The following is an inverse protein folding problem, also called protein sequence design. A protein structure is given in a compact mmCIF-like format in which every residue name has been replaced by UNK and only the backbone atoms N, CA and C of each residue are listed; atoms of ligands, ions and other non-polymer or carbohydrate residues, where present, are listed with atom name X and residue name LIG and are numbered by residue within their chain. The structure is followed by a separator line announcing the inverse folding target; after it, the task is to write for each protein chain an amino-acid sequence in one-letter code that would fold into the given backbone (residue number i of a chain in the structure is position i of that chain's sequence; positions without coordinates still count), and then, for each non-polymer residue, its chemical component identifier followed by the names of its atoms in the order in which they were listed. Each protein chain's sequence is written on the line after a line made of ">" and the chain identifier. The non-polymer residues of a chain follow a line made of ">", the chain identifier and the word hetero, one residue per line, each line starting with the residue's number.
data_IF_418128417615
#
_entry.id   IF_418128417615
#
_cell.length_a   1.000
_cell.length_b   1.000
_cell.length_c   1.000
_cell.angle_alpha   90.00
_cell.angle_beta   90.00
_cell.angle_gamma   90.00
#
_symmetry.space_group_name_H-M   'P 1'
#
loop_
_entity.id
_entity.type
_entity.pdbx_description
1 polymer ?
#
# COMPACT_ATOMS: atom_id res chain seq x y z
N UNK A 1 -4.76 -3.63 -24.09
CA UNK A 1 -6.61 -3.77 -24.04
C UNK A 1 -6.83 -3.09 -24.93
N UNK A 2 -6.60 -1.67 -25.30
CA UNK A 2 -7.01 -1.32 -26.93
C UNK A 2 -6.82 -1.82 -28.35
N UNK A 3 -5.30 -2.59 -28.23
CA UNK A 3 -5.11 -3.09 -29.41
C UNK A 3 -5.85 -4.61 -29.76
N UNK A 4 -6.01 -4.50 -28.63
CA UNK A 4 -6.81 -6.73 -28.74
C UNK A 4 -8.47 -6.22 -28.90
N UNK A 5 -9.11 -5.17 -28.38
CA UNK A 5 -10.36 -4.92 -28.11
C UNK A 5 -10.85 -3.92 -29.35
N UNK A 6 -10.00 -2.86 -29.49
CA UNK A 6 -10.52 -1.51 -30.30
C UNK A 6 -11.06 -0.50 -29.26
N UNK A 7 -11.10 -0.64 -27.62
CA UNK A 7 -11.54 -0.28 -26.91
C UNK A 7 -10.24 0.81 -26.69
N UNK A 8 -11.14 2.26 -26.64
CA UNK A 8 -10.06 3.24 -26.15
C UNK A 8 -10.58 4.27 -24.60
N UNK A 9 -9.09 4.62 -24.01
CA UNK A 9 -9.46 5.05 -22.98
C UNK A 9 -9.70 6.86 -22.96
N UNK A 10 -10.68 7.10 -22.07
CA UNK A 10 -10.58 8.66 -21.82
C UNK A 10 -9.80 8.99 -20.58
N UNK A 11 -9.63 10.17 -20.74
CA UNK A 11 -8.29 10.78 -19.53
C UNK A 11 -7.99 9.82 -17.99
N UNK A 12 -7.01 8.74 -17.80
CA UNK A 12 -7.21 8.04 -16.94
C UNK A 12 -6.73 9.37 -15.66
N UNK A 13 -7.67 9.29 -14.15
CA UNK A 13 -6.93 10.07 -13.33
C UNK A 13 -6.14 9.17 -12.48
N UNK A 14 -4.73 9.38 -11.96
CA UNK A 14 -3.91 9.11 -10.99
C UNK A 14 -4.27 10.19 -10.14
N UNK A 15 -4.43 9.88 -8.87
CA UNK A 15 -5.11 10.57 -7.43
C UNK A 15 -4.91 9.58 -6.44
N UNK A 16 -4.83 10.32 -5.22
CA UNK A 16 -5.30 9.37 -4.07
C UNK A 16 -6.76 8.73 -4.08
N UNK A 17 -6.94 7.46 -3.37
CA UNK A 17 -8.03 6.79 -3.68
C UNK A 17 -9.26 7.40 -2.93
N UNK A 18 -8.77 8.38 -1.60
CA UNK A 18 -9.69 9.27 -1.12
C UNK A 18 -10.24 9.66 -1.63
N UNK A 19 -9.47 10.67 -2.71
CA UNK A 19 -9.70 12.08 -4.06
C UNK A 19 -10.49 11.54 -4.92
N UNK A 20 -10.19 9.72 -5.45
CA UNK A 20 -11.03 9.51 -6.69
C UNK A 20 -12.36 9.33 -6.21
N UNK A 21 -12.65 8.85 -4.74
CA UNK A 21 -13.75 8.26 -4.31
C UNK A 21 -14.84 9.96 -3.93
N UNK A 22 -13.94 10.31 -3.42
CA UNK A 22 -14.66 12.43 -3.57
C UNK A 22 -15.18 12.69 -4.47
N UNK A 23 -14.10 12.92 -5.43
CA UNK A 23 -15.05 13.49 -6.82
C UNK A 23 -16.34 12.22 -7.63
N UNK A 24 -15.75 11.50 -7.21
CA UNK A 24 -17.51 10.31 -7.78
C UNK A 24 -18.47 11.03 -6.88
N UNK A 25 -18.45 11.43 -5.60
CA UNK A 25 -19.18 12.06 -4.36
C UNK A 25 -19.89 13.51 -4.73
N UNK A 26 -18.83 13.63 -5.58
CA UNK A 26 -18.89 15.39 -6.49
C UNK A 26 -19.32 15.16 -7.61
N UNK A 27 -20.40 14.27 -8.56
CA UNK A 27 -20.44 13.83 -9.55
C UNK A 27 -19.79 13.69 -10.47
N UNK A 28 -18.23 13.72 -10.31
CA UNK A 28 -17.46 13.30 -11.50
C UNK A 28 -17.84 11.62 -12.36
N UNK A 29 -17.76 11.54 -13.63
CA UNK A 29 -18.31 10.43 -14.18
C UNK A 29 -16.78 10.05 -14.27
N UNK A 30 -17.32 8.54 -14.27
CA UNK A 30 -15.67 7.26 -14.50
C UNK A 30 -16.73 6.03 -14.70
N UNK A 31 -15.77 5.39 -15.27
CA UNK A 31 -16.58 3.51 -15.81
C UNK A 31 -15.15 2.75 -14.56
N UNK A 32 -14.34 3.16 -14.39
CA UNK A 32 -13.84 2.10 -13.51
C UNK A 32 -12.99 2.65 -12.17
N UNK A 33 -13.11 2.23 -11.32
CA UNK A 33 -12.70 2.83 -9.94
C UNK A 33 -11.58 1.34 -9.75
N UNK A 34 -10.05 1.90 -9.51
CA UNK A 34 -8.93 1.39 -8.31
C UNK A 34 -8.44 1.97 -7.19
N UNK A 35 -8.78 1.60 -6.18
CA UNK A 35 -8.24 2.11 -4.90
C UNK A 35 -7.19 1.19 -4.30
N UNK A 36 -6.01 1.88 -3.79
CA UNK A 36 -4.82 1.47 -2.90
C UNK A 36 -5.24 0.51 -1.91
N UNK A 37 -6.42 0.13 -1.28
CA UNK A 37 -7.06 0.30 -0.28
C UNK A 37 -8.36 -0.55 -0.51
N UNK A 38 -8.57 -1.86 0.44
CA UNK A 38 -10.01 -2.80 0.61
C UNK A 38 -11.16 -1.26 1.34
N UNK A 39 -10.16 -0.31 2.08
CA UNK A 39 -11.27 0.44 2.77
C UNK A 39 -11.93 1.34 2.43
N UNK A 40 -10.74 2.04 1.21
CA UNK A 40 -11.71 3.14 0.61
C UNK A 40 -12.53 2.30 -0.36
N UNK A 41 -12.14 1.19 -1.25
CA UNK A 41 -13.35 0.82 -1.84
C UNK A 41 -14.04 0.53 -1.24
N UNK A 42 -14.53 -0.21 0.22
CA UNK A 42 -15.98 -0.29 1.17
C UNK A 42 -16.68 1.15 1.27
N UNK A 43 -15.79 2.60 1.56
CA UNK A 43 -16.23 3.65 1.52
C UNK A 43 -16.95 3.68 -0.03
N UNK A 44 -16.46 3.40 -1.39
CA UNK A 44 -16.97 3.49 -2.46
C UNK A 44 -18.23 2.39 -3.07
N UNK A 45 -18.44 1.61 -2.40
CA UNK A 45 -19.45 0.46 -1.93
C UNK A 45 -20.28 1.43 -1.02
N UNK A 46 -20.34 1.90 0.10
CA UNK A 46 -21.12 1.92 0.56
C UNK A 46 -22.15 3.78 0.23
N UNK A 47 -21.34 4.23 -0.73
CA UNK A 47 -21.73 5.54 -1.01
C UNK A 47 -22.68 4.91 -2.72
N UNK A 48 -22.72 3.87 -2.37
CA UNK A 48 -23.59 2.78 -3.80
C UNK A 48 -22.76 3.15 -5.09
N UNK A 49 -21.72 3.58 -5.19
CA UNK A 49 -20.61 3.62 -6.39
C UNK A 49 -20.03 2.61 -7.15
N UNK A 50 -19.97 1.85 -6.50
CA UNK A 50 -19.27 0.30 -6.73
C UNK A 50 -20.72 -0.59 -6.09
N UNK A 51 -20.39 -1.78 -6.60
CA UNK A 51 -20.73 -3.17 -6.42
C UNK A 51 -20.02 -4.03 -5.20
N UNK A 52 -20.38 -4.71 -4.77
CA UNK A 52 -18.92 -5.43 -3.82
C UNK A 52 -19.53 -6.72 -5.03
N UNK A 53 -20.65 -7.35 -5.28
CA UNK A 53 -20.19 -8.60 -6.29
C UNK A 53 -19.40 -8.19 -7.71
N UNK A 54 -19.53 -7.14 -7.99
CA UNK A 54 -18.41 -6.48 -8.76
C UNK A 54 -17.08 -6.27 -8.55
N UNK A 55 -16.56 -6.16 -7.28
CA UNK A 55 -15.25 -5.54 -7.42
C UNK A 55 -14.48 -6.89 -6.89
N UNK A 56 -13.49 -6.70 -7.57
CA UNK A 56 -12.24 -7.56 -8.16
C UNK A 56 -11.06 -7.12 -6.85
N UNK A 57 -10.44 -7.90 -6.78
CA UNK A 57 -8.86 -7.83 -6.08
C UNK A 57 -8.45 -8.18 -7.60
N UNK A 58 -7.44 -6.63 -7.53
CA UNK A 58 -6.42 -6.51 -9.04
C UNK A 58 -5.49 -6.55 -8.39
N UNK A 59 -5.08 -6.43 -7.63
CA UNK A 59 -3.21 -6.25 -7.09
C UNK A 59 -3.08 -6.89 -5.77
N UNK A 60 -2.02 -7.42 -5.23
CA UNK A 60 -1.47 -7.59 -4.27
C UNK A 60 -0.32 -6.91 -3.71
N UNK A 61 0.26 -6.36 -2.73
CA UNK A 61 1.64 -5.97 -2.25
C UNK A 61 2.01 -6.69 -1.14
N UNK A 62 3.81 -6.57 -0.69
CA UNK A 62 4.18 -6.77 0.45
C UNK A 62 4.57 -5.73 1.07
N UNK A 63 4.50 -5.95 2.44
CA UNK A 63 5.45 -5.24 3.99
C UNK A 63 6.42 -5.42 3.57
N UNK A 64 7.98 -4.68 3.05
CA UNK A 64 9.26 -5.22 3.36
C UNK A 64 9.89 -4.46 4.17
N UNK A 65 11.00 -4.82 4.82
CA UNK A 65 11.73 -3.74 5.53
C UNK A 65 13.05 -3.60 4.90
N UNK A 66 13.76 -2.34 4.40
CA UNK A 66 14.76 -2.17 3.70
C UNK A 66 15.80 -1.32 4.18
N UNK A 67 16.95 -1.71 3.82
CA UNK A 67 18.22 -0.79 4.08
C UNK A 67 18.80 0.08 3.02
N UNK A 68 19.64 1.29 3.05
CA UNK A 68 20.40 1.72 2.05
C UNK A 68 21.25 0.30 0.95
N UNK A 69 21.33 0.38 -0.20
CA UNK A 69 21.88 -0.05 -0.96
C UNK A 69 22.94 -1.08 -0.68
N UNK A 70 24.05 0.03 -0.04
CA UNK A 70 25.53 -0.56 0.53
C UNK A 70 25.23 -1.16 2.10
N UNK A 71 24.19 -1.22 2.71
CA UNK A 71 24.37 -1.46 4.28
C UNK A 71 24.40 -3.02 3.98
N UNK A 72 25.43 -3.31 5.20
CA UNK A 72 25.58 -4.63 5.63
C UNK A 72 24.43 -5.22 6.75
N UNK A 73 23.56 -4.43 7.21
CA UNK A 73 22.52 -4.82 7.77
C UNK A 73 21.38 -6.05 7.53
N UNK A 74 21.23 -6.89 7.91
CA UNK A 74 20.23 -7.79 7.42
C UNK A 74 19.24 -8.37 9.04
N UNK A 75 18.09 -8.82 8.36
CA UNK A 75 16.85 -9.06 9.46
C UNK A 75 16.44 -10.63 8.98
N UNK A 76 16.40 -11.42 10.24
CA UNK A 76 15.71 -12.58 9.55
C UNK A 76 14.46 -12.66 10.32
N UNK A 77 14.12 -12.11 11.43
CA UNK A 77 12.71 -11.89 11.96
C UNK A 77 12.52 -10.03 12.58
N UNK A 78 11.39 -10.01 12.37
CA UNK A 78 10.84 -8.50 12.62
C UNK A 78 11.59 -8.52 13.92
N UNK A 79 11.39 -9.53 15.09
CA UNK A 79 11.82 -8.93 16.50
C UNK A 79 13.34 -8.25 16.74
N UNK A 80 13.88 -8.56 15.50
CA UNK A 80 15.72 -7.99 15.42
C UNK A 80 15.25 -6.45 15.27
N UNK A 81 14.28 -5.96 14.43
CA UNK A 81 14.89 -4.29 14.65
C UNK A 81 14.56 -3.94 16.35
N UNK A 82 14.36 -4.54 17.66
CA UNK A 82 14.82 -4.08 19.00
C UNK A 82 15.95 -4.70 18.84
N UNK A 83 16.39 -5.75 18.52
CA UNK A 83 17.62 -6.70 19.29
C UNK A 83 19.05 -6.30 18.19
N UNK A 84 18.82 -5.92 17.14
CA UNK A 84 19.70 -5.82 16.06
C UNK A 84 20.37 -4.75 16.41
N UNK A 85 21.98 -4.11 16.91
CA UNK A 85 22.56 -3.28 17.64
C UNK A 85 23.27 -2.23 16.73
N UNK A 86 22.76 -3.42 15.56
CA UNK A 86 23.36 -2.33 14.01
C UNK A 86 22.13 -1.78 13.28
N UNK A 87 21.18 -1.82 14.03
CA UNK A 87 19.64 -1.12 13.77
C UNK A 87 19.61 0.02 15.10
N UNK A 88 19.99 1.67 14.17
CA UNK A 88 19.54 2.61 15.78
C UNK A 88 18.24 3.16 15.27
N UNK A 89 18.20 3.25 13.60
CA UNK A 89 16.63 4.45 13.50
C UNK A 89 16.36 3.10 12.71
N UNK A 90 14.49 3.31 12.65
CA UNK A 90 13.33 2.88 11.80
C UNK A 90 12.89 3.98 11.70
N UNK A 91 12.51 4.13 9.89
CA UNK A 91 11.44 4.93 9.38
C UNK A 91 10.24 4.31 8.95
N UNK A 92 9.17 4.95 9.37
CA UNK A 92 7.98 4.65 8.74
C UNK A 92 7.07 5.87 8.60
N UNK A 93 6.11 5.32 7.65
CA UNK A 93 4.91 6.31 7.26
C UNK A 93 4.20 6.65 8.51
N UNK A 94 3.71 7.62 8.96
CA UNK A 94 2.72 8.13 9.89
C UNK A 94 1.60 7.26 9.59
N UNK A 95 1.32 6.37 10.73
CA UNK A 95 -0.04 5.32 10.25
C UNK A 95 -1.09 5.80 10.65
N UNK A 96 -1.75 7.02 10.65
CA UNK A 96 -2.76 7.80 10.54
C UNK A 96 -2.91 8.61 9.18
N UNK A 97 -1.96 8.76 8.08
CA UNK A 97 -2.04 9.10 6.63
C UNK A 97 -1.06 8.21 6.18
N UNK A 98 -0.14 7.56 6.38
CA UNK A 98 0.10 6.42 5.37
C UNK A 98 -0.07 5.46 5.27
N UNK A 99 -0.82 4.41 4.44
CA UNK A 99 -1.09 2.96 4.51
C UNK A 99 0.21 2.31 4.57
N UNK A 100 1.22 2.63 3.91
CA UNK A 100 2.26 1.23 4.61
C UNK A 100 2.61 1.89 6.15
N UNK A 101 2.39 2.79 6.69
CA UNK A 101 2.54 3.07 8.05
C UNK A 101 1.65 2.23 9.06
N UNK A 102 0.06 2.19 8.09
CA UNK A 102 -0.89 1.35 9.26
C UNK A 102 -0.33 0.06 9.16
N UNK A 103 -0.03 -0.43 8.10
CA UNK A 103 0.59 -2.56 7.64
C UNK A 103 1.38 -2.13 9.02
N UNK A 104 2.75 -1.44 8.94
CA UNK A 104 4.04 -0.85 9.70
C UNK A 104 3.52 -1.25 11.09
N UNK A 105 2.38 -0.90 11.58
CA UNK A 105 2.48 -0.75 12.79
C UNK A 105 1.95 -2.33 13.38
N UNK A 106 1.38 -2.47 12.40
CA UNK A 106 0.25 -3.63 13.14
C UNK A 106 1.13 -5.07 12.80
N UNK A 107 2.26 -5.08 11.79
CA UNK A 107 3.09 -6.42 11.67
C UNK A 107 4.13 -5.68 12.96
N UNK A 108 4.33 -4.40 13.58
CA UNK A 108 5.18 -3.92 14.64
C UNK A 108 4.34 -4.87 15.92
N UNK A 109 3.20 -4.34 15.64
CA UNK A 109 2.37 -5.44 16.96
C UNK A 109 2.06 -6.62 17.00
N UNK A 110 1.94 -7.29 16.03
CA UNK A 110 2.21 -9.04 15.97
C UNK A 110 3.84 -9.40 16.19
N UNK A 111 4.56 -8.21 15.98
CA UNK A 111 5.68 -9.25 16.46
C UNK A 111 6.31 -8.75 17.96
N UNK A 112 5.20 -8.14 18.41
CA UNK A 112 5.26 -7.57 19.74
C UNK A 112 5.79 -6.40 20.27
N UNK A 113 6.44 -5.67 19.59
CA UNK A 113 7.33 -4.35 19.64
C UNK A 113 6.53 -3.17 19.46
N UNK A 114 4.91 -3.44 19.68
CA UNK A 114 3.94 -2.06 19.96
C UNK A 114 3.02 -2.56 20.14
N UNK A 115 2.26 -1.92 20.90
CA UNK A 115 0.38 -2.05 21.21
C UNK A 115 -0.04 -0.64 20.20
N UNK A 116 -1.02 -0.93 19.00
CA UNK A 116 -2.13 -0.22 18.42
C UNK A 116 -3.35 -0.02 19.77
N UNK A 117 -3.79 1.44 19.34
CA UNK A 117 -5.43 1.58 19.58
C UNK A 117 -5.83 2.36 18.91
N UNK A 118 -7.33 1.64 18.16
CA UNK A 118 -7.82 2.79 17.45
C UNK A 118 -8.98 3.42 18.51
N UNK A 119 -8.95 4.81 18.24
CA UNK A 119 -9.61 5.85 19.24
C UNK A 119 -10.89 5.82 18.57
N UNK A 120 -11.58 6.43 18.94
CA UNK A 120 -13.19 6.83 18.93
C UNK A 120 -13.46 7.82 17.34
N UNK A 121 -12.25 8.09 16.84
CA UNK A 121 -12.44 8.73 15.81
C UNK A 121 -11.46 8.32 14.93
N UNK A 122 -11.29 7.26 14.87
CA UNK A 122 -10.61 5.82 13.48
C UNK A 122 -9.50 6.41 13.96
N UNK A 123 -8.97 7.25 14.82
CA UNK A 123 -6.93 7.45 14.62
C UNK A 123 -6.33 6.15 15.65
N UNK A 124 -5.27 5.95 15.33
CA UNK A 124 -4.29 5.32 16.02
C UNK A 124 -3.82 5.58 17.14
N UNK A 125 -3.24 5.11 18.10
CA UNK A 125 -2.67 5.56 19.04
C UNK A 125 -1.47 4.11 19.12
N UNK A 126 -0.11 4.98 18.50
CA UNK A 126 0.76 3.64 19.25
C UNK A 126 1.62 3.90 20.24
N UNK A 127 1.83 2.58 21.14
CA UNK A 127 2.75 2.61 22.09
C UNK A 127 4.14 1.80 21.13
N UNK A 128 5.01 2.15 21.70
CA UNK A 128 6.16 1.32 21.13
C UNK A 128 7.23 0.77 22.07
N UNK A 129 7.12 -0.47 22.17
CA UNK A 129 8.30 -1.43 23.17
C UNK A 129 9.64 -0.62 23.40
N UNK A 130 9.91 -0.92 24.73
CA UNK A 130 11.39 -0.15 24.88
C UNK A 130 12.89 -0.18 23.63
N UNK A 131 12.63 -1.64 22.93
CA UNK A 131 13.67 -1.88 22.62
C UNK A 131 13.53 -1.33 20.77
N UNK A 132 12.50 -0.65 20.61
CA UNK A 132 12.42 0.55 19.35
C UNK A 132 12.07 1.51 19.79
N UNK A 133 11.43 2.06 20.92
CA UNK A 133 10.78 3.07 20.71
C UNK A 133 11.77 4.63 20.63
N UNK A 134 13.09 4.33 21.14
CA UNK A 134 13.80 5.38 20.57
C UNK A 134 14.67 4.94 19.41
N UNK A 135 14.27 5.07 18.49
CA UNK A 135 14.87 3.79 17.23
C UNK A 135 13.71 4.24 16.22
N UNK A 136 12.20 4.40 16.62
CA UNK A 136 11.03 4.88 15.63
C UNK A 136 11.27 6.12 15.13
N UNK A 137 11.38 6.75 13.55
CA UNK A 137 10.34 7.87 13.17
C UNK A 137 9.53 7.21 12.28
N UNK A 138 8.32 7.71 12.60
CA UNK A 138 7.15 7.79 12.30
C UNK A 138 6.42 8.77 12.22
N UNK A 139 7.14 9.77 11.53
CA UNK A 139 6.35 10.93 11.13
C UNK A 139 6.95 11.36 9.48
N UNK A 140 6.94 10.07 8.78
CA UNK A 140 7.11 10.29 7.12
C UNK A 140 5.27 10.31 7.09
N UNK A 141 5.39 11.76 5.84
CA UNK A 141 3.98 12.00 5.10
C UNK A 141 3.77 10.88 4.43
N UNK A 142 4.69 10.39 3.62
CA UNK A 142 4.52 9.52 2.72
C UNK A 142 5.64 8.23 2.66
N UNK A 143 5.15 7.33 1.67
CA UNK A 143 5.97 6.15 1.31
C UNK A 143 7.39 6.69 0.93
N UNK A 144 7.37 7.22 0.20
CA UNK A 144 8.42 7.83 -0.91
C UNK A 144 9.42 8.47 -0.01
N UNK A 145 8.97 9.45 1.37
CA UNK A 145 9.76 10.10 2.70
C UNK A 145 10.63 8.81 3.30
N UNK A 146 9.19 7.80 3.69
CA UNK A 146 10.52 6.43 4.38
C UNK A 146 11.29 6.34 3.64
N UNK A 147 11.63 5.89 2.11
CA UNK A 147 12.43 5.40 1.16
C UNK A 147 13.34 6.39 1.21
N UNK A 148 13.66 7.90 1.10
CA UNK A 148 14.74 9.09 1.07
C UNK A 148 14.96 8.60 2.36
N UNK A 149 14.44 8.55 3.72
CA UNK A 149 15.16 8.28 5.18
C UNK A 149 16.38 7.52 4.58
N UNK A 150 15.60 6.18 4.41
CA UNK A 150 16.54 5.25 4.42
C UNK A 150 17.56 5.32 3.50
N UNK A 151 17.70 5.41 1.82
CA UNK A 151 18.71 5.96 0.95
C UNK A 151 19.74 7.14 1.06
N UNK A 152 19.36 8.27 1.93
CA UNK A 152 19.98 9.30 2.52
C UNK A 152 20.82 8.51 3.78
N UNK A 153 20.77 7.59 4.77
CA UNK A 153 20.90 7.36 5.73
C UNK A 153 20.88 7.90 6.84
N UNK A 154 19.76 8.24 6.79
CA UNK A 154 18.89 9.02 8.27
C UNK A 154 18.22 8.49 8.65
N UNK A 155 17.80 7.01 8.52
CA UNK A 155 17.86 5.81 9.28
C UNK A 155 18.25 4.62 8.44
N UNK A 156 18.19 3.77 9.50
CA UNK A 156 19.24 2.62 9.33
C UNK A 156 19.03 1.42 8.11
N UNK A 157 17.31 1.24 8.93
CA UNK A 157 15.95 0.49 8.36
C UNK A 157 14.89 1.33 7.77
N UNK A 158 13.95 0.98 6.87
CA UNK A 158 12.26 1.33 6.74
C UNK A 158 11.64 0.51 6.82
N UNK A 159 10.15 0.77 6.93
CA UNK A 159 9.24 -0.42 6.38
C UNK A 159 8.23 0.39 5.09
N UNK A 160 8.34 -0.60 3.85
CA UNK A 160 7.54 0.46 2.90
C UNK A 160 6.71 -1.13 1.68
N UNK A 161 6.21 -0.49 0.53
CA UNK A 161 5.77 -1.71 -0.18
C UNK A 161 7.09 -2.31 -0.74
N UNK A 162 7.02 -3.50 -1.48
CA UNK A 162 7.82 -4.33 -2.35
C UNK A 162 8.04 -3.35 -3.57
N UNK A 163 6.83 -3.39 -3.89
CA UNK A 163 6.64 -2.05 -5.29
C UNK A 163 7.23 -0.85 -4.91
N UNK A 164 7.95 -0.65 -4.52
CA UNK A 164 8.36 0.84 -3.77
C UNK A 164 10.10 0.69 -4.06
N UNK A 165 10.78 -0.38 -4.54
CA UNK A 165 12.20 -0.83 -4.83
C UNK A 165 11.92 -0.78 -6.31
N UNK A 166 10.81 -0.42 -6.88
CA UNK A 166 11.21 -0.09 -8.30
C UNK A 166 10.87 1.70 -8.54
N UNK A 167 10.57 1.97 -8.01
CA UNK A 167 10.75 3.40 -7.83
C UNK A 167 11.68 4.52 -7.01
N UNK A 168 12.73 3.77 -6.17
CA UNK A 168 13.29 4.27 -5.45
C UNK A 168 14.47 3.46 -5.78
N UNK A 169 15.30 4.02 -6.23
CA UNK A 169 17.02 3.51 -6.32
C UNK A 169 17.74 3.99 -4.73
N UNK A 170 19.10 3.16 -4.49
CA UNK A 170 19.39 3.25 -3.28
C UNK A 170 19.25 2.63 -2.32
N UNK A 171 17.66 1.73 -2.06
CA UNK A 171 17.52 1.06 -1.32
C UNK A 171 16.99 -0.62 -1.74
N UNK A 172 17.13 -1.64 -0.51
CA UNK A 172 17.74 -2.84 -1.01
C UNK A 172 16.43 -3.50 0.13
N UNK A 173 15.98 -4.63 -0.45
CA UNK A 173 14.92 -5.29 0.72
C UNK A 173 15.98 -6.22 1.46
N UNK A 174 15.99 -6.37 3.04
CA UNK A 174 16.64 -7.14 3.51
C UNK A 174 15.36 -8.38 4.64
N UNK A 175 14.42 -8.23 4.36
CA UNK A 175 13.20 -8.97 4.83
C UNK A 175 11.70 -8.59 4.63
N UNK A 176 11.26 -9.82 3.81
CA UNK A 176 9.72 -9.89 3.49
C UNK A 176 8.67 -10.42 4.89
N UNK A 177 8.14 -9.20 5.18
CA UNK A 177 7.36 -9.32 6.21
C UNK A 177 6.14 -10.85 5.96
N UNK A 178 6.23 -10.97 7.05
CA UNK A 178 4.99 -12.14 6.75
C UNK A 178 3.54 -12.05 6.60
N UNK A 179 2.60 -11.99 5.64
CA UNK A 179 1.65 -11.77 5.29
C UNK A 179 0.53 -12.01 6.65
N UNK A 180 0.59 -12.99 7.71
CA UNK A 180 0.05 -13.00 8.62
C UNK A 180 0.03 -12.15 9.51
N UNK A 181 1.20 -11.13 9.45
CA UNK A 181 1.70 -10.11 10.62
C UNK A 181 0.90 -9.10 10.44
N UNK A 182 0.18 -8.93 9.33
CA UNK A 182 -0.83 -7.24 9.30
C UNK A 182 -1.77 -7.36 8.10
N UNK A 183 -2.91 -7.14 7.85
CA UNK A 183 -3.72 -7.47 6.91
C UNK A 183 -3.51 -7.10 5.46
N UNK A 184 -4.03 -7.73 4.70
CA UNK A 184 -4.06 -7.88 3.12
C UNK A 184 -3.55 -6.87 2.70
N UNK A 185 -2.47 -6.44 1.51
CA UNK A 185 -2.65 -5.47 0.99
C UNK A 185 -2.92 -5.28 -0.22
N UNK A 186 -4.21 -4.98 -0.66
CA UNK A 186 -5.22 -5.21 -1.73
C UNK A 186 -5.29 -3.84 -2.28
N UNK A 187 -5.69 -4.14 -3.56
CA UNK A 187 -5.74 -3.06 -5.03
C UNK A 187 -7.06 -3.71 -5.34
N UNK A 188 -8.45 -3.12 -4.71
CA UNK A 188 -9.28 -3.63 -5.49
C UNK A 188 -9.99 -2.64 -6.67
N UNK A 189 -10.08 -3.41 -7.74
CA UNK A 189 -11.08 -2.19 -8.99
C UNK A 189 -12.61 -3.14 -8.67
N UNK A 190 -13.15 -1.81 -9.36
CA UNK A 190 -14.87 -2.38 -9.68
C UNK A 190 -15.16 -1.13 -10.87
N UNK A 191 -16.19 -1.78 -11.52
CA UNK A 191 -17.11 -0.93 -12.12
C UNK A 191 -17.54 -0.02 -11.87
N UNK A 192 -17.71 1.10 -11.84
CA UNK A 192 -19.12 1.97 -11.56
C UNK A 192 -20.15 2.06 -11.77
N UNK A 193 -21.35 1.80 -11.21
CA UNK A 193 -22.66 1.59 -10.61
C UNK A 193 -23.56 2.14 -11.58
N UNK A 194 -23.34 3.36 -11.99
CA UNK A 194 -24.14 4.14 -13.10
C UNK A 194 -23.37 4.34 -14.50
N UNK A 195 -22.10 3.83 -14.53
CA UNK A 195 -21.81 3.64 -15.71
C UNK A 195 -22.58 2.99 -17.29
N UNK A 196 -22.71 4.06 -17.97
CA UNK A 196 -22.84 3.41 -19.12
C UNK A 196 -21.92 1.98 -19.87
N UNK A 197 -20.93 2.16 -19.36
CA UNK A 197 -20.04 1.08 -20.26
C UNK A 197 -19.51 -0.08 -19.32
N UNK A 198 -20.50 -0.13 -17.84
CA UNK A 198 -20.52 -1.41 -16.76
C UNK A 198 -19.80 -2.78 -17.61
N UNK A 199 -20.16 -2.67 -18.50
CA UNK A 199 -20.10 -4.45 -19.05
C UNK A 199 -18.09 -4.06 -19.65
N UNK A 200 -18.34 -2.82 -20.32
CA UNK A 200 -17.02 -2.91 -21.02
C UNK A 200 -15.80 -2.82 -19.85
N UNK A 201 -16.14 -2.06 -18.73
CA UNK A 201 -15.31 -1.79 -17.19
C UNK A 201 -15.24 -3.25 -16.83
N UNK A 202 -16.21 -3.98 -16.77
CA UNK A 202 -16.04 -5.52 -16.28
C UNK A 202 -14.87 -6.43 -17.03
N UNK A 203 -15.22 -6.45 -18.61
CA UNK A 203 -14.60 -6.84 -19.42
C UNK A 203 -13.07 -6.52 -19.38
N UNK A 204 -12.66 -5.09 -18.81
CA UNK A 204 -11.58 -4.26 -18.69
C UNK A 204 -10.99 -4.82 -17.68
N UNK A 205 -11.58 -4.93 -16.14
CA UNK A 205 -11.44 -5.69 -15.13
C UNK A 205 -10.51 -7.27 -15.77
N UNK A 206 -11.76 -8.30 -15.89
CA UNK A 206 -11.27 -9.48 -16.27
C UNK A 206 -10.18 -9.73 -17.40
N UNK A 207 -10.15 -8.86 -18.33
CA UNK A 207 -8.65 -8.66 -19.27
C UNK A 207 -7.25 -8.69 -18.11
N UNK A 208 -7.40 -7.53 -17.25
CA UNK A 208 -6.20 -7.39 -16.61
C UNK A 208 -6.20 -8.81 -15.72
N UNK A 209 -6.93 -9.37 -15.14
CA UNK A 209 -6.66 -10.31 -14.22
C UNK A 209 -6.25 -12.04 -15.18
N UNK A 210 -6.62 -11.76 -16.65
CA UNK A 210 -6.98 -13.16 -16.69
C UNK A 210 -6.22 -12.93 -18.11
N UNK A 211 -5.87 -12.10 -18.52
CA UNK A 211 -5.10 -11.75 -19.82
C UNK A 211 -3.64 -12.13 -19.82
N UNK A 212 -2.61 -13.20 -21.04
CA UNK A 212 -1.59 -13.13 -20.59
C UNK A 212 -0.56 -12.07 -20.68
N UNK A 213 -0.68 -11.07 -21.32
CA UNK A 213 -0.09 -10.02 -21.85
C UNK A 213 -0.38 -9.20 -21.07
N UNK A 214 -1.54 -8.70 -20.51
CA UNK A 214 -1.55 -8.24 -19.43
C UNK A 214 -1.01 -8.67 -18.44
N UNK A 215 -0.99 -9.91 -17.57
CA UNK A 215 0.31 -10.52 -16.95
C UNK A 215 0.90 -10.34 -16.96
N UNK A 216 2.00 -10.49 -17.66
CA UNK A 216 3.36 -9.82 -18.04
C UNK A 216 3.63 -8.46 -18.04
N UNK A 217 2.52 -7.54 -17.96
CA UNK A 217 3.08 -6.34 -17.55
C UNK A 217 3.26 -5.85 -16.58
N UNK A 218 1.99 -6.65 -15.54
CA UNK A 218 2.02 -6.54 -14.00
C UNK A 218 3.14 -7.16 -13.33
N UNK A 219 3.48 -8.40 -13.73
CA UNK A 219 4.79 -9.24 -13.39
C UNK A 219 6.08 -8.40 -13.32
N UNK A 220 6.32 -7.14 -14.31
CA UNK A 220 7.39 -6.33 -14.18
C UNK A 220 7.45 -4.89 -13.06
N UNK A 221 6.20 -4.84 -12.05
CA UNK A 221 6.44 -3.98 -11.13
C UNK A 221 6.13 -4.89 -9.97
#
# INVERSE_FOLDING_TARGET
>A
YTEKTGTTFADTQFKASGDLVAQLQGGASADVLITASAGTMTTAQEGGYCSADDTKTMFTNELVVVSGADSKVTVSDLKELGTNDSITSIAIGDPNVVPAGKYAVQALESAGLCKVTENSDGTLSVKYDKSIAKKINDGADKVGTVASYVNEGQCDVGLVYSSDLYRYDGIQEIYTVPSDMHKAITYPGAPIADSANADTAKDFIDFCLTDADAQKVWQQY
#
